data_IF_499330717373
#
_entry.id   IF_499330717373
#
_cell.length_a   1.000
_cell.length_b   1.000
_cell.length_c   1.000
_cell.angle_alpha   90.00
_cell.angle_beta   90.00
_cell.angle_gamma   90.00
#
_symmetry.space_group_name_H-M   'P 1'
#
loop_
_entity.id
_entity.type
_entity.pdbx_description
1 polymer ?
#
# COMPACT_ATOMS: atom_id res chain seq x y z
N UNK A 1 0.36 -20.66 -22.17
CA UNK A 1 -0.07 -19.72 -21.39
C UNK A 1 -0.93 -19.86 -20.53
N UNK A 2 -0.50 -19.66 -19.44
CA UNK A 2 -1.84 -20.18 -18.53
C UNK A 2 -1.84 -18.42 -18.12
N UNK A 3 -3.52 -17.81 -17.88
CA UNK A 3 -3.71 -16.21 -17.67
C UNK A 3 -3.59 -15.93 -16.57
N UNK A 4 -3.02 -17.04 -15.25
CA UNK A 4 -3.32 -16.21 -14.07
C UNK A 4 -1.90 -16.34 -13.25
N UNK A 5 -0.16 -16.04 -14.10
CA UNK A 5 0.94 -15.74 -13.13
C UNK A 5 1.34 -13.85 -13.25
N UNK A 6 1.00 -13.93 -11.82
CA UNK A 6 1.61 -12.55 -11.65
C UNK A 6 3.14 -12.71 -11.50
N UNK A 7 3.58 -11.51 -12.85
CA UNK A 7 5.74 -12.07 -12.33
C UNK A 7 6.29 -11.33 -11.08
N UNK A 8 7.27 -11.59 -10.71
CA UNK A 8 7.91 -10.99 -9.78
C UNK A 8 8.36 -10.01 -10.06
N UNK A 9 8.69 -9.65 -11.52
CA UNK A 9 9.35 -8.29 -11.60
C UNK A 9 8.08 -7.37 -11.73
N UNK A 10 7.05 -8.02 -11.74
CA UNK A 10 5.49 -6.81 -12.08
C UNK A 10 5.52 -6.36 -10.81
N UNK A 11 5.83 -7.47 -9.81
CA UNK A 11 5.81 -6.87 -8.44
C UNK A 11 6.28 -5.39 -7.87
N UNK A 12 7.58 -5.86 -8.14
CA UNK A 12 8.50 -4.93 -7.97
C UNK A 12 8.33 -3.32 -8.55
N UNK A 13 7.77 -3.51 -9.69
CA UNK A 13 7.58 -2.17 -10.40
C UNK A 13 6.04 -1.41 -9.51
N UNK A 14 5.50 -2.56 -9.48
CA UNK A 14 4.30 -2.10 -8.45
C UNK A 14 4.30 -1.44 -7.09
N UNK A 15 5.04 -1.77 -6.61
CA UNK A 15 5.36 -1.72 -5.32
C UNK A 15 6.27 -0.53 -5.26
N UNK A 16 7.16 -0.24 -6.76
CA UNK A 16 8.15 1.43 -6.32
C UNK A 16 6.77 1.77 -6.70
N UNK A 17 6.10 1.64 -7.39
CA UNK A 17 5.13 2.84 -8.29
C UNK A 17 3.71 3.44 -6.99
N UNK A 18 3.30 2.29 -6.22
CA UNK A 18 2.70 2.39 -4.71
C UNK A 18 3.66 3.26 -3.96
N UNK A 19 4.66 3.50 -4.11
CA UNK A 19 5.39 4.23 -3.03
C UNK A 19 5.51 5.91 -3.57
N UNK A 20 5.39 5.74 -4.40
CA UNK A 20 6.06 7.05 -5.49
C UNK A 20 4.10 7.55 -5.81
N UNK A 21 3.18 6.85 -5.45
CA UNK A 21 1.65 7.43 -5.53
C UNK A 21 1.89 8.05 -4.03
N UNK A 22 2.29 7.59 -2.97
CA UNK A 22 2.26 7.42 -1.49
C UNK A 22 3.03 9.25 -1.31
N UNK A 23 3.93 9.40 -2.07
CA UNK A 23 4.54 10.52 -1.89
C UNK A 23 3.50 11.84 -2.74
N UNK A 24 3.02 11.49 -3.61
CA UNK A 24 2.22 12.41 -4.28
C UNK A 24 1.17 13.04 -3.68
N UNK A 25 0.74 11.93 -3.22
CA UNK A 25 -0.79 12.07 -2.23
C UNK A 25 -0.32 13.01 -0.73
N UNK A 26 1.00 12.44 -0.29
CA UNK A 26 1.72 13.43 1.16
C UNK A 26 1.40 14.95 0.26
N UNK A 27 2.63 14.97 -0.61
CA UNK A 27 2.77 16.27 -1.43
C UNK A 27 1.24 17.33 -1.25
N UNK A 28 0.54 16.53 -2.38
CA UNK A 28 -1.14 17.10 -2.42
C UNK A 28 -2.09 17.24 -1.17
N UNK A 29 -1.64 16.26 -0.28
CA UNK A 29 -2.09 16.97 1.30
C UNK A 29 -1.32 18.47 2.28
N UNK A 30 -0.22 18.80 1.51
CA UNK A 30 0.81 19.66 1.66
C UNK A 30 0.38 20.71 1.18
N UNK A 31 0.12 20.75 -0.16
CA UNK A 31 -0.18 21.74 -0.48
C UNK A 31 -1.51 22.36 -0.73
N UNK A 32 -2.39 21.40 0.01
CA UNK A 32 -3.32 21.92 0.41
C UNK A 32 -3.83 21.93 1.82
N UNK A 33 -2.99 21.89 2.71
CA UNK A 33 -2.93 22.40 3.76
C UNK A 33 -3.84 21.47 4.74
N UNK A 34 -3.75 20.35 4.26
CA UNK A 34 -4.37 19.03 5.06
C UNK A 34 -2.54 18.30 5.83
N UNK A 35 -3.31 17.72 6.74
CA UNK A 35 -2.27 17.21 7.76
C UNK A 35 -2.70 15.76 8.00
N UNK A 36 -1.83 15.05 6.99
CA UNK A 36 -1.76 13.26 7.10
C UNK A 36 -1.23 13.00 8.65
N UNK A 37 -1.80 12.20 9.68
CA UNK A 37 -1.60 11.40 10.46
C UNK A 37 -0.90 9.95 10.04
N UNK A 38 0.49 9.49 10.27
CA UNK A 38 0.92 8.73 9.68
C UNK A 38 0.52 7.05 11.08
N UNK A 39 0.56 7.78 11.85
CA UNK A 39 -0.15 7.15 13.15
C UNK A 39 -1.49 6.42 12.97
N UNK A 40 -2.45 7.15 12.25
CA UNK A 40 -4.09 6.76 11.57
C UNK A 40 -4.04 6.10 10.62
N UNK A 41 -3.13 6.42 9.29
CA UNK A 41 -3.29 5.95 8.37
C UNK A 41 -2.20 3.93 8.46
N UNK A 42 -3.61 3.22 8.04
CA UNK A 42 -3.83 1.73 8.30
C UNK A 42 -3.58 1.09 6.79
N UNK A 43 -2.98 -0.24 6.39
CA UNK A 43 -2.53 -0.74 5.34
C UNK A 43 -3.74 -1.58 5.24
N UNK A 44 -4.40 -2.06 4.11
CA UNK A 44 -5.13 -3.39 4.04
C UNK A 44 -5.24 -4.16 2.82
N UNK A 45 -4.77 -5.38 2.37
CA UNK A 45 -4.66 -5.66 1.82
C UNK A 45 -5.78 -6.74 1.57
N UNK A 46 -6.26 -7.10 -0.01
CA UNK A 46 -7.22 -7.41 -0.31
C UNK A 46 -7.35 -8.67 -1.86
N UNK A 47 -7.55 -9.91 -1.65
CA UNK A 47 -7.14 -11.13 -2.48
C UNK A 47 -7.80 -11.93 -1.93
N UNK A 48 -8.10 -12.75 -3.01
CA UNK A 48 -7.91 -14.64 -2.41
C UNK A 48 -6.90 -15.01 -1.71
N UNK A 49 -7.62 -15.80 -0.50
CA UNK A 49 -6.24 -16.90 0.39
C UNK A 49 -5.27 -17.23 -0.66
N UNK A 50 -5.36 -17.88 -2.13
CA UNK A 50 -4.62 -18.46 -2.85
C UNK A 50 -3.67 -17.04 -3.32
N UNK A 51 -3.91 -15.97 -3.42
CA UNK A 51 -3.67 -14.60 -4.07
C UNK A 51 -2.32 -14.41 -2.96
N UNK A 52 -2.96 -13.71 -1.73
CA UNK A 52 -2.33 -13.33 -0.41
C UNK A 52 -1.40 -14.37 -0.24
N UNK A 53 -1.20 -15.42 -0.20
CA UNK A 53 -0.47 -16.74 0.22
C UNK A 53 0.91 -16.89 -0.50
N UNK A 54 0.92 -15.68 -1.94
CA UNK A 54 1.83 -16.01 -2.88
C UNK A 54 2.36 -14.34 -3.07
N UNK A 55 2.17 -13.87 -1.86
CA UNK A 55 2.12 -11.80 -1.98
C UNK A 55 3.79 -11.94 -1.70
N UNK A 56 4.50 -11.41 -2.20
CA UNK A 56 6.35 -11.71 -2.02
C UNK A 56 5.92 -10.15 -0.59
N UNK A 57 6.79 -10.84 0.27
CA UNK A 57 7.15 -9.64 1.06
C UNK A 57 7.08 -8.08 0.30
N UNK A 58 6.69 -7.30 1.16
CA UNK A 58 6.95 -5.86 0.83
C UNK A 58 6.63 -4.96 1.82
N UNK A 59 7.48 -3.54 1.91
CA UNK A 59 7.59 -2.75 2.32
C UNK A 59 6.84 -1.38 1.67
N UNK A 60 6.10 -0.53 2.58
CA UNK A 60 5.12 0.73 1.81
C UNK A 60 5.85 1.57 3.44
N UNK A 61 5.77 2.78 3.00
CA UNK A 61 5.95 3.98 4.31
C UNK A 61 5.41 5.17 3.91
N UNK A 62 5.13 6.13 4.77
CA UNK A 62 4.23 7.35 4.40
C UNK A 62 4.70 7.95 6.03
N UNK A 63 5.40 9.15 5.50
CA UNK A 63 5.79 10.64 6.56
C UNK A 63 6.71 9.60 6.90
N UNK A 64 7.97 8.32 6.56
CA UNK A 64 9.03 7.77 7.45
C UNK A 64 8.41 6.86 8.24
N UNK A 65 7.02 6.19 8.12
CA UNK A 65 6.88 5.88 9.52
C UNK A 65 6.23 4.20 8.38
N UNK A 66 6.66 3.13 8.53
CA UNK A 66 6.37 1.78 7.78
C UNK A 66 5.15 1.29 8.16
N UNK A 67 4.30 1.07 7.00
CA UNK A 67 2.60 0.89 7.30
C UNK A 67 2.64 -0.82 7.54
N UNK A 68 2.13 -1.21 8.48
CA UNK A 68 1.72 -2.66 8.53
C UNK A 68 0.43 -2.87 8.62
N UNK A 69 0.31 -4.11 7.74
CA UNK A 69 -0.73 -4.42 7.10
C UNK A 69 -2.08 -4.59 8.47
N UNK A 70 -3.32 -4.37 8.96
CA UNK A 70 -4.33 -4.39 9.55
C UNK A 70 -4.91 -5.48 9.09
N UNK A 71 -5.43 -6.32 10.22
CA UNK A 71 -6.65 -7.05 10.28
C UNK A 71 -8.30 -6.97 9.39
N UNK A 72 -7.96 -5.96 10.08
CA UNK A 72 -9.42 -4.94 10.24
C UNK A 72 -9.24 -3.43 10.21
N UNK A 73 -10.34 -2.54 9.09
CA UNK A 73 -9.89 -1.38 9.71
C UNK A 73 -11.46 -0.79 10.00
N UNK A 74 -11.47 -0.22 10.96
CA UNK A 74 -12.66 0.81 11.72
C UNK A 74 -13.16 1.56 10.30
N UNK A 75 -14.03 1.55 9.43
CA UNK A 75 -14.66 3.14 9.27
C UNK A 75 -15.37 4.04 10.34
N UNK A 76 -14.74 5.61 9.61
CA UNK A 76 -15.34 6.52 10.38
C UNK A 76 -16.83 6.77 10.75
N UNK A 77 -17.70 5.90 10.14
CA UNK A 77 -19.28 5.64 10.06
C UNK A 77 -20.17 5.09 8.86
#
# INVERSE_FOLDING_TARGET
MTPNSFRINDSNIALTDLNKDLIRMRNWCFDNLLLLNPDKTKLMVYGSRQMLAKLPDFRLSLLGKELTPASSVKDLG
#
